data_IF_658428487558
#
_entry.id   IF_658428487558
#
_cell.length_a   1.000
_cell.length_b   1.000
_cell.length_c   1.000
_cell.angle_alpha   90.00
_cell.angle_beta   90.00
_cell.angle_gamma   90.00
#
_symmetry.space_group_name_H-M   'P 1'
#
loop_
_entity.id
_entity.type
_entity.pdbx_description
1 polymer ?
#
# COMPACT_ATOMS: atom_id res chain seq x y z
N UNK A 1 -10.70 3.97 8.45
CA UNK A 1 -10.65 2.95 8.05
C UNK A 1 -9.79 1.99 7.61
N UNK A 2 -9.14 0.75 8.22
CA UNK A 2 -7.70 0.52 7.80
C UNK A 2 -8.11 -0.65 6.61
N UNK A 3 -6.91 -0.27 5.99
CA UNK A 3 -6.57 -1.69 5.09
C UNK A 3 -5.08 -1.91 4.77
N UNK A 4 -5.08 -2.52 3.73
CA UNK A 4 -3.32 -3.46 3.81
C UNK A 4 -2.70 -2.59 2.11
N UNK A 5 -1.55 -2.42 2.08
CA UNK A 5 -0.96 -1.84 0.73
C UNK A 5 0.18 -2.73 0.39
N UNK A 6 0.77 -2.84 -0.79
CA UNK A 6 1.75 -3.62 -0.96
C UNK A 6 2.97 -2.56 -1.10
N UNK A 7 3.72 -2.18 -0.63
CA UNK A 7 4.91 -1.27 -0.42
C UNK A 7 5.86 -1.65 -1.11
N UNK A 8 6.37 -1.05 -2.15
CA UNK A 8 7.46 -1.30 -2.85
C UNK A 8 8.82 -0.65 -2.06
N UNK A 9 9.01 -1.68 -0.99
CA UNK A 9 10.95 -1.04 -0.42
C UNK A 9 11.57 -0.12 -0.75
N UNK A 10 11.85 -0.14 -2.02
CA UNK A 10 12.99 0.60 -2.41
C UNK A 10 12.66 2.52 -3.29
N UNK A 11 11.83 2.36 -3.39
CA UNK A 11 11.05 4.11 -3.46
C UNK A 11 10.25 4.50 -2.49
N UNK A 12 9.75 5.26 -2.09
CA UNK A 12 8.91 6.06 -0.89
C UNK A 12 7.71 6.12 -1.83
N UNK A 13 6.25 5.80 -0.71
CA UNK A 13 4.96 6.43 -1.99
C UNK A 13 4.83 5.36 -3.10
N UNK A 14 5.54 4.56 -3.27
CA UNK A 14 4.79 3.24 -4.28
C UNK A 14 4.55 2.37 -3.74
N UNK A 15 3.36 1.69 -4.32
CA UNK A 15 2.58 0.80 -3.99
C UNK A 15 1.98 0.00 -5.21
N UNK A 16 1.35 -1.29 -4.99
CA UNK A 16 1.08 -2.15 -6.07
C UNK A 16 0.01 -2.08 -6.65
N UNK A 17 -0.28 -1.39 -7.79
CA UNK A 17 -1.68 -1.45 -8.26
C UNK A 17 -2.36 -3.02 -8.78
N UNK A 18 -3.72 -2.86 -8.18
CA UNK A 18 -3.38 -4.65 -8.58
C UNK A 18 -4.86 -4.71 -9.35
N UNK A 19 -5.39 -3.62 -10.07
CA UNK A 19 -6.53 -3.36 -11.41
C UNK A 19 -5.18 -3.12 -12.37
N UNK A 20 -3.98 -2.66 -12.22
CA UNK A 20 -3.03 -2.50 -13.70
C UNK A 20 -2.13 -3.21 -13.35
N UNK A 21 -2.13 -3.88 -12.31
CA UNK A 21 -0.79 -5.15 -12.44
C UNK A 21 0.60 -4.53 -12.24
N UNK A 22 0.47 -3.44 -11.72
CA UNK A 22 1.93 -1.94 -11.69
C UNK A 22 1.91 -1.44 -10.81
N UNK A 23 3.33 -0.77 -10.72
CA UNK A 23 3.48 0.10 -9.60
C UNK A 23 3.03 1.42 -9.99
N UNK A 24 2.24 1.68 -8.67
CA UNK A 24 1.64 3.34 -8.53
C UNK A 24 1.85 4.21 -7.32
N UNK A 25 2.12 5.78 -7.62
CA UNK A 25 2.13 6.86 -6.67
C UNK A 25 0.66 7.17 -6.45
N UNK A 26 -0.13 6.77 -6.90
CA UNK A 26 -1.53 7.22 -6.56
C UNK A 26 -1.93 5.99 -5.80
N UNK A 27 -1.97 5.92 -4.64
CA UNK A 27 -2.90 4.76 -3.57
C UNK A 27 -4.31 5.50 -3.85
N UNK A 28 -5.26 4.28 -4.18
CA UNK A 28 -6.18 4.46 -4.59
C UNK A 28 -7.44 2.87 -4.22
N UNK A 29 -8.33 2.92 -3.98
CA UNK A 29 -9.40 1.81 -3.90
C UNK A 29 -8.91 0.44 -4.44
N UNK A 30 -7.97 0.52 -5.72
CA UNK A 30 -7.50 -0.58 -6.93
C UNK A 30 -5.89 -0.75 -5.84
N UNK A 31 -5.40 -0.56 -4.72
CA UNK A 31 -4.26 -0.71 -3.96
C UNK A 31 -4.74 -1.36 -2.63
N UNK A 32 -5.59 -1.86 -2.15
CA UNK A 32 -6.36 -1.91 -0.85
C UNK A 32 -6.90 -3.53 -0.69
N UNK A 33 -5.64 -3.97 0.14
CA UNK A 33 -6.36 -5.59 0.44
C UNK A 33 -7.02 -5.18 2.01
N UNK A 34 -7.67 -6.59 2.36
CA UNK A 34 -8.91 -6.67 3.89
C UNK A 34 -7.78 -6.52 4.38
N UNK A 35 -7.12 -7.50 4.47
CA UNK A 35 -5.85 -8.06 5.60
C UNK A 35 -4.62 -8.37 5.30
N UNK A 36 -3.86 -8.13 6.85
CA UNK A 36 -2.44 -8.54 6.34
C UNK A 36 -1.86 -9.67 5.84
N UNK A 37 -2.69 -10.89 6.07
CA UNK A 37 -2.38 -12.09 5.68
C UNK A 37 -2.52 -12.34 4.43
N UNK A 38 -3.67 -11.97 3.67
CA UNK A 38 -3.74 -11.51 2.27
C UNK A 38 -2.53 -10.84 2.01
N UNK A 39 -2.18 -10.05 2.05
CA UNK A 39 -0.87 -8.94 1.75
C UNK A 39 0.57 -9.95 1.22
N UNK A 40 0.23 -10.66 2.48
CA UNK A 40 1.87 -11.43 2.57
C UNK A 40 1.71 -12.91 1.74
N UNK A 41 0.33 -13.33 1.41
CA UNK A 41 0.11 -14.18 0.84
C UNK A 41 0.39 -13.73 -0.96
N UNK A 42 -0.15 -12.72 -1.14
CA UNK A 42 -0.14 -12.16 -2.18
C UNK A 42 1.36 -11.65 -2.81
N UNK A 43 2.40 -11.31 -1.91
CA UNK A 43 3.94 -11.26 -2.07
C UNK A 43 4.37 -12.54 -2.34
N UNK A 44 4.34 -13.70 -1.41
CA UNK A 44 4.70 -14.66 -1.51
C UNK A 44 4.50 -15.62 -3.13
N UNK A 45 3.57 -14.96 -3.31
CA UNK A 45 2.74 -16.22 -4.96
C UNK A 45 3.24 -15.11 -5.74
N UNK A 46 3.17 -13.83 -5.87
CA UNK A 46 3.22 -13.14 -6.93
C UNK A 46 4.05 -12.30 -7.07
N UNK A 47 4.73 -12.27 -6.29
CA UNK A 47 6.08 -10.65 -6.17
C UNK A 47 7.30 -11.32 -5.50
N UNK A 48 8.44 -10.38 -5.72
CA UNK A 48 9.43 -10.92 -4.85
C UNK A 48 9.60 -10.15 -3.77
N UNK A 49 10.73 -10.64 -3.27
CA UNK A 49 11.09 -9.99 -1.70
C UNK A 49 10.96 -8.43 -1.28
N UNK A 50 10.91 -7.65 -3.04
CA UNK A 50 11.38 -6.15 -3.03
C UNK A 50 9.95 -5.38 -2.53
N UNK A 51 8.69 -6.30 -1.97
CA UNK A 51 7.60 -5.26 -1.47
C UNK A 51 7.55 -6.15 0.35
N UNK A 52 6.54 -5.46 0.65
CA UNK A 52 6.20 -5.77 2.15
C UNK A 52 4.81 -4.90 2.39
N UNK A 53 4.13 -5.76 3.28
CA UNK A 53 2.70 -4.95 3.46
C UNK A 53 2.45 -3.90 4.66
N UNK A 54 2.03 -3.27 4.23
CA UNK A 54 2.04 -1.78 4.90
C UNK A 54 0.53 -1.57 5.21
N UNK A 55 -0.15 -1.21 6.98
CA UNK A 55 -1.40 -0.41 6.80
C UNK A 55 -1.64 1.09 6.51
N UNK A 56 -2.72 0.81 6.18
CA UNK A 56 -3.65 1.95 5.62
C UNK A 56 -4.22 2.52 6.35
N UNK A 57 -4.30 3.66 6.90
CA UNK A 57 -5.69 4.48 7.37
C UNK A 57 -5.96 5.57 6.25
N UNK A 58 -7.53 5.28 6.22
CA UNK A 58 -8.19 6.44 5.38
C UNK A 58 -9.08 7.30 6.50
N UNK A 59 -8.68 8.49 6.79
CA UNK A 59 -8.46 9.04 7.46
C UNK A 59 -9.97 10.05 6.72
N UNK A 60 -10.25 10.88 5.94
CA UNK A 60 -11.40 11.16 5.45
C UNK A 60 -11.57 11.53 3.65
N UNK A 61 -12.51 11.52 3.01
CA UNK A 61 -13.23 12.60 1.78
C UNK A 61 -13.06 13.61 2.07
N UNK A 62 -12.34 14.27 1.80
CA UNK A 62 -12.23 15.94 1.26
C UNK A 62 -13.24 16.09 0.62
N UNK A 63 -13.95 17.13 0.73
CA UNK A 63 -15.12 17.64 -0.02
C UNK A 63 -15.00 17.51 -1.79
N UNK A 64 -13.03 17.70 -1.76
CA UNK A 64 -13.37 17.31 -3.37
C UNK A 64 -12.69 16.55 -3.85
N UNK A 65 -13.07 15.61 -2.95
CA UNK A 65 -12.92 14.28 -4.01
C UNK A 65 -11.28 13.40 -3.20
N UNK A 66 -10.49 14.61 -2.36
CA UNK A 66 -8.86 14.27 -2.07
C UNK A 66 -9.06 13.05 -1.05
N UNK A 67 -8.58 11.98 -1.02
CA UNK A 67 -8.55 10.72 0.35
C UNK A 67 -7.60 11.33 0.77
N UNK A 68 -7.82 11.66 2.39
CA UNK A 68 -6.36 12.05 2.98
C UNK A 68 -6.03 10.53 3.80
N UNK A 69 -5.13 9.81 4.27
CA UNK A 69 -4.74 8.74 4.16
C UNK A 69 -3.59 8.91 4.94
N UNK A 70 -2.81 8.19 6.05
CA UNK A 70 -1.45 7.88 6.57
C UNK A 70 -1.57 6.39 6.58
N UNK A 71 -0.27 6.15 6.63
CA UNK A 71 0.29 4.63 6.22
C UNK A 71 1.31 4.37 7.97
N UNK A 72 1.06 3.13 7.63
CA UNK A 72 2.27 2.19 8.88
C UNK A 72 3.49 2.33 8.38
N UNK A 73 4.91 2.15 8.89
CA UNK A 73 5.69 2.15 8.92
C UNK A 73 6.47 1.02 8.08
N UNK A 74 7.09 1.61 6.75
CA UNK A 74 7.97 0.88 6.13
C UNK A 74 9.61 1.09 6.70
N UNK A 75 10.56 0.13 7.35
CA UNK A 75 11.54 0.14 7.73
C UNK A 75 12.33 1.14 6.51
N UNK A 76 12.20 0.64 5.37
CA UNK A 76 13.41 1.14 4.32
C UNK A 76 13.01 2.72 4.07
N UNK A 77 11.80 3.29 4.25
CA UNK A 77 11.36 4.43 3.67
C UNK A 77 11.57 5.18 5.24
N UNK A 78 11.30 4.89 6.56
CA UNK A 78 11.32 5.09 7.35
C UNK A 78 12.93 4.70 8.34
N UNK A 79 13.88 4.41 7.71
CA UNK A 79 14.81 4.55 7.59
C UNK A 79 15.45 6.29 8.45
N UNK A 80 15.28 6.55 9.02
CA UNK A 80 16.44 7.93 10.04
C UNK A 80 17.51 7.52 10.68
#
# INVERSE_FOLDING_TARGET
MKFWALAYQYQEDIFYDFAKEEDTMDLSESCFLPTKEVAEDFISQQLDDDYVPVEIELETLQKNGIWSWSRGRVDRWDEE
#
